data_IF_242598553336
#
_entry.id   IF_242598553336
#
_cell.length_a   1.000
_cell.length_b   1.000
_cell.length_c   1.000
_cell.angle_alpha   90.00
_cell.angle_beta   90.00
_cell.angle_gamma   90.00
#
_symmetry.space_group_name_H-M   'P 1'
#
loop_
_entity.id
_entity.type
_entity.pdbx_description
1 polymer ?
#
# COMPACT_ATOMS: atom_id res chain seq x y z
N UNK A 1 9.53 -25.25 27.14
CA UNK A 1 8.61 -24.00 26.99
C UNK A 1 9.15 -22.94 26.40
N UNK A 2 10.48 -22.90 27.05
CA UNK A 2 11.37 -21.86 25.28
C UNK A 2 11.18 -21.87 23.95
N UNK A 3 11.26 -23.12 23.44
CA UNK A 3 10.83 -24.01 22.35
C UNK A 3 9.29 -23.50 21.69
N UNK A 4 8.51 -23.59 22.36
CA UNK A 4 7.11 -23.38 22.27
C UNK A 4 6.73 -21.15 21.85
N UNK A 5 7.55 -21.14 22.50
CA UNK A 5 7.84 -19.29 22.65
C UNK A 5 8.86 -18.95 21.08
N UNK A 6 9.40 -19.58 21.22
CA UNK A 6 10.35 -19.17 20.16
C UNK A 6 9.94 -19.46 18.54
N UNK A 7 9.42 -20.49 18.45
CA UNK A 7 8.38 -21.19 17.24
C UNK A 7 7.29 -19.78 17.12
N UNK A 8 6.75 -19.34 18.28
CA UNK A 8 5.55 -18.40 17.95
C UNK A 8 6.02 -17.51 17.91
N UNK A 9 7.45 -16.96 17.90
CA UNK A 9 8.21 -15.25 17.42
C UNK A 9 8.27 -15.64 16.38
N UNK A 10 9.09 -16.94 15.65
CA UNK A 10 9.39 -17.13 14.64
C UNK A 10 8.43 -16.94 13.59
N UNK A 11 7.23 -17.84 13.66
CA UNK A 11 5.92 -17.70 13.39
C UNK A 11 5.17 -16.10 13.14
N UNK A 12 5.35 -15.18 13.96
CA UNK A 12 4.84 -13.68 13.56
C UNK A 12 6.01 -13.16 12.74
N UNK A 13 7.32 -13.36 13.16
CA UNK A 13 8.07 -12.72 12.51
C UNK A 13 7.30 -12.66 11.04
N UNK A 14 7.26 -14.01 10.66
CA UNK A 14 7.43 -14.75 9.30
C UNK A 14 5.86 -14.05 8.51
N UNK A 15 4.59 -14.17 9.51
CA UNK A 15 3.36 -13.37 9.13
C UNK A 15 3.29 -12.25 8.77
N UNK A 16 4.31 -11.26 9.49
CA UNK A 16 4.60 -10.07 9.25
C UNK A 16 5.46 -9.22 8.24
N UNK A 17 6.22 -10.28 7.91
CA UNK A 17 6.87 -10.07 6.92
C UNK A 17 6.23 -10.51 5.27
N UNK A 18 5.28 -11.27 5.61
CA UNK A 18 4.13 -11.69 4.21
C UNK A 18 3.18 -10.75 4.40
N UNK A 19 2.47 -10.26 5.17
CA UNK A 19 1.89 -9.06 5.36
C UNK A 19 2.69 -7.94 4.20
N UNK A 20 3.87 -7.19 5.21
CA UNK A 20 4.93 -6.15 4.66
C UNK A 20 4.68 -6.68 3.06
N UNK A 21 5.18 -7.73 2.56
CA UNK A 21 5.09 -7.46 1.16
C UNK A 21 4.58 -8.00 0.11
N UNK A 22 2.86 -8.39 0.59
CA UNK A 22 1.99 -8.41 0.34
C UNK A 22 1.49 -6.28 0.09
N UNK A 23 1.66 -6.01 0.95
CA UNK A 23 1.14 -4.62 0.93
C UNK A 23 2.48 -3.45 -0.22
N UNK A 24 3.70 -3.99 -0.20
CA UNK A 24 4.67 -3.69 -1.21
C UNK A 24 4.06 -4.16 -2.61
N UNK A 25 4.39 -5.19 -3.03
CA UNK A 25 3.71 -5.75 -4.12
C UNK A 25 2.63 -4.90 -4.57
N UNK A 26 1.15 -4.76 -3.67
CA UNK A 26 0.23 -4.20 -4.05
C UNK A 26 0.36 -2.62 -4.32
N UNK A 27 1.17 -2.24 -3.82
CA UNK A 27 1.80 -0.66 -4.10
C UNK A 27 2.28 -0.54 -5.12
N UNK A 28 3.61 -1.68 -5.60
CA UNK A 28 4.20 -1.92 -7.11
C UNK A 28 3.44 -1.69 -7.95
N UNK A 29 1.98 -2.74 -7.84
CA UNK A 29 0.98 -2.49 -9.02
C UNK A 29 0.05 -1.31 -8.98
N UNK A 30 0.21 -0.31 -7.96
CA UNK A 30 -1.50 0.73 -7.90
C UNK A 30 -0.08 2.21 -8.34
N UNK A 31 0.90 2.09 -8.28
CA UNK A 31 1.80 3.02 -8.44
C UNK A 31 1.49 3.48 -10.07
N UNK A 32 2.29 2.52 -10.96
CA UNK A 32 1.97 2.88 -12.63
C UNK A 32 0.32 3.37 -13.04
N UNK A 33 -0.88 2.93 -12.48
CA UNK A 33 -2.04 3.07 -12.70
C UNK A 33 -2.19 4.59 -12.20
N UNK A 34 -2.20 4.98 -11.13
CA UNK A 34 -2.14 6.28 -10.29
C UNK A 34 -1.52 7.16 -11.33
N UNK A 35 -0.22 7.00 -11.40
CA UNK A 35 0.55 7.73 -12.49
C UNK A 35 0.29 8.45 -13.77
N UNK A 36 -0.47 7.39 -14.40
CA UNK A 36 -1.10 7.08 -15.64
C UNK A 36 -2.71 7.64 -15.51
N UNK A 37 -3.58 7.90 -14.42
CA UNK A 37 -4.51 8.12 -14.30
C UNK A 37 -4.30 9.80 -14.01
N UNK A 38 -3.64 10.03 -13.00
CA UNK A 38 -3.36 11.43 -12.86
C UNK A 38 -2.36 12.32 -13.72
N UNK A 39 -1.36 11.70 -14.43
CA UNK A 39 -0.88 12.40 -15.28
C UNK A 39 -1.26 12.59 -16.51
N UNK A 40 -1.94 11.43 -17.36
CA UNK A 40 -2.60 11.25 -18.53
C UNK A 40 -3.58 12.56 -18.35
N UNK A 41 -4.72 12.19 -17.48
CA UNK A 41 -5.67 13.15 -17.52
C UNK A 41 -5.33 14.38 -17.17
N UNK A 42 -4.49 14.81 -16.27
CA UNK A 42 -3.71 16.27 -16.34
C UNK A 42 -2.87 16.54 -17.31
N UNK A 43 -2.61 16.35 -18.28
CA UNK A 43 -1.59 16.99 -19.45
C UNK A 43 -2.56 16.69 -20.79
N UNK A 44 -3.57 15.82 -20.86
CA UNK A 44 -4.88 15.88 -21.55
C UNK A 44 -5.37 17.06 -21.65
N UNK A 45 -5.85 17.43 -20.25
CA UNK A 45 -7.56 18.06 -19.72
C UNK A 45 -6.31 19.71 -19.74
N UNK A 46 -4.64 19.34 -19.77
CA UNK A 46 -4.17 21.24 -19.76
C UNK A 46 -3.97 21.60 -21.69
N UNK A 47 -3.56 20.18 -21.88
CA UNK A 47 -3.18 20.66 -23.90
C UNK A 47 -4.63 20.99 -23.99
N UNK A 48 -5.74 20.53 -23.82
CA UNK A 48 -7.19 20.60 -24.62
C UNK A 48 -7.92 21.80 -24.07
N UNK A 49 -7.55 22.43 -22.98
CA UNK A 49 -8.12 23.49 -22.19
C UNK A 49 -7.12 24.76 -22.58
N UNK A 50 -5.88 24.53 -23.39
CA UNK A 50 -4.88 25.65 -23.90
C UNK A 50 -5.19 25.56 -25.09
N UNK A 51 -4.95 24.72 -25.72
CA UNK A 51 -5.79 24.67 -27.08
C UNK A 51 -6.80 25.24 -27.23
N UNK A 52 -8.25 25.45 -26.15
CA UNK A 52 -9.52 25.80 -26.55
C UNK A 52 -8.95 27.61 -26.21
N UNK A 53 -8.60 27.89 -25.02
CA UNK A 53 -8.50 29.04 -24.42
C UNK A 53 -7.28 29.96 -26.00
N UNK A 54 -6.24 29.95 -25.85
CA UNK A 54 -5.55 30.22 -26.90
C UNK A 54 -5.47 30.56 -28.67
N UNK A 55 -7.12 29.42 -28.72
CA UNK A 55 -6.62 28.45 -30.26
C UNK A 55 -5.78 28.84 -31.11
N UNK A 56 -4.78 28.05 -30.25
CA UNK A 56 -3.56 27.70 -31.00
C UNK A 56 -4.60 26.38 -31.51
N UNK A 57 -3.73 26.06 -32.77
CA UNK A 57 -4.07 24.58 -33.44
C UNK A 57 -2.92 23.73 -33.15
N UNK A 58 -2.81 23.41 -31.75
CA UNK A 58 -1.96 22.85 -30.99
C UNK A 58 -2.79 21.04 -31.23
N UNK A 59 -4.09 21.22 -31.13
CA UNK A 59 -4.84 19.87 -31.87
C UNK A 59 -6.69 20.27 -32.48
N UNK A 60 -6.70 19.36 -33.25
CA UNK A 60 -8.26 19.59 -33.61
C UNK A 60 -9.18 20.23 -32.69
N UNK A 61 -10.15 21.04 -32.96
CA UNK A 61 -11.29 20.92 -32.04
C UNK A 61 -12.13 20.05 -31.77
N UNK A 62 -12.22 18.67 -32.49
CA UNK A 62 -12.68 18.17 -32.11
C UNK A 62 -12.14 16.64 -30.71
N UNK A 63 -10.67 16.81 -31.60
CA UNK A 63 -9.95 16.11 -30.23
C UNK A 63 -9.37 16.89 -28.65
N UNK A 64 -9.31 18.04 -28.78
CA UNK A 64 -9.58 19.00 -27.66
C UNK A 64 -10.91 18.72 -26.59
N UNK A 65 -11.88 18.83 -27.72
CA UNK A 65 -12.92 18.40 -26.92
C UNK A 65 -13.25 16.86 -26.20
N UNK A 66 -12.95 16.01 -26.66
CA UNK A 66 -13.06 14.52 -26.22
C UNK A 66 -11.66 14.67 -25.51
N UNK A 67 -10.70 15.17 -25.93
CA UNK A 67 -9.70 14.86 -24.50
C UNK A 67 -10.25 15.83 -22.89
N UNK A 68 -10.67 17.11 -23.32
CA UNK A 68 -11.32 17.44 -22.11
C UNK A 68 -11.77 17.04 -21.39
N UNK A 69 -13.13 16.09 -21.90
CA UNK A 69 -13.67 15.20 -21.45
C UNK A 69 -13.01 13.81 -20.86
N UNK A 70 -12.55 13.40 -21.42
CA UNK A 70 -11.51 12.07 -21.28
C UNK A 70 -10.45 12.45 -19.76
N UNK A 71 -10.14 13.53 -19.62
CA UNK A 71 -9.66 13.83 -18.37
C UNK A 71 -10.21 14.27 -17.55
N UNK A 72 -11.09 15.04 -17.87
CA UNK A 72 -12.28 15.14 -16.28
C UNK A 72 -12.87 13.89 -15.68
N UNK A 73 -13.50 13.45 -16.56
CA UNK A 73 -13.36 11.55 -16.71
C UNK A 73 -12.75 10.72 -15.50
N UNK A 74 -11.28 10.82 -15.88
CA UNK A 74 -10.42 10.18 -15.18
C UNK A 74 -9.98 10.57 -14.17
N UNK A 75 -10.08 12.11 -13.61
CA UNK A 75 -9.36 12.97 -12.72
C UNK A 75 -11.12 12.57 -11.59
N UNK A 76 -12.03 12.52 -12.04
CA UNK A 76 -13.61 12.62 -11.52
C UNK A 76 -13.22 11.35 -11.14
N UNK A 77 -13.19 10.05 -11.54
CA UNK A 77 -12.74 8.57 -11.31
C UNK A 77 -11.93 8.06 -10.61
N UNK A 78 -10.55 9.03 -10.48
CA UNK A 78 -9.71 9.07 -9.62
C UNK A 78 -9.97 9.54 -8.24
N UNK A 79 -10.53 10.26 -7.87
CA UNK A 79 -10.91 10.88 -7.03
C UNK A 79 -11.69 10.20 -5.86
N UNK A 80 -13.13 9.76 -6.90
CA UNK A 80 -13.90 9.06 -6.03
C UNK A 80 -13.88 7.42 -5.80
N UNK A 81 -12.88 7.12 -6.41
CA UNK A 81 -11.99 5.86 -5.85
C UNK A 81 -10.66 6.14 -4.44
N UNK A 82 -10.70 7.34 -4.76
CA UNK A 82 -10.02 7.40 -3.32
C UNK A 82 -8.58 7.14 -2.94
N UNK A 83 -7.88 6.63 -4.96
CA UNK A 83 -6.59 5.98 -4.84
C UNK A 83 -5.64 6.35 -4.10
N UNK A 84 -5.33 7.31 -3.97
CA UNK A 84 -3.92 8.13 -2.91
C UNK A 84 -3.79 7.94 -1.82
N UNK A 85 -5.28 8.22 -0.81
CA UNK A 85 -5.82 7.37 0.49
C UNK A 85 -5.80 6.46 0.70
N UNK A 86 -6.35 5.16 0.24
CA UNK A 86 -6.13 3.76 -0.44
C UNK A 86 -4.40 3.46 -0.45
N UNK A 87 -3.65 4.07 -1.34
CA UNK A 87 -2.19 4.32 -1.52
C UNK A 87 -1.70 4.62 -0.30
N UNK A 88 -1.65 5.46 0.39
CA UNK A 88 -1.26 6.20 1.90
C UNK A 88 -1.65 5.82 2.92
N UNK A 89 -2.70 4.54 3.02
CA UNK A 89 -2.60 3.53 3.75
C UNK A 89 -2.38 2.50 3.97
N UNK A 90 -2.25 2.10 2.33
CA UNK A 90 -1.25 0.81 2.21
C UNK A 90 0.26 1.09 2.74
N UNK A 91 0.48 2.01 2.47
CA UNK A 91 2.08 2.47 2.71
C UNK A 91 2.52 2.41 4.33
N UNK A 92 1.54 3.11 5.22
CA UNK A 92 1.47 3.11 6.54
C UNK A 92 1.37 1.86 6.91
N UNK A 93 0.74 1.11 6.31
CA UNK A 93 0.81 -0.57 7.04
C UNK A 93 2.32 -1.36 6.68
N UNK A 94 2.20 -0.66 5.54
CA UNK A 94 3.92 -1.64 5.20
C UNK A 94 5.31 -1.28 6.25
N UNK A 95 5.08 0.31 6.73
CA UNK A 95 5.67 0.95 7.73
C UNK A 95 5.37 -0.33 9.02
N UNK A 96 4.18 -0.01 9.39
CA UNK A 96 3.78 -0.97 10.69
C UNK A 96 4.14 -2.09 10.53
N UNK A 97 4.27 -3.30 9.92
CA UNK A 97 4.22 -4.05 10.05
C UNK A 97 6.25 -4.75 9.59
N UNK A 98 6.70 -3.34 9.16
CA UNK A 98 7.97 -3.55 9.09
C UNK A 98 8.56 -3.13 10.32
N UNK A 99 7.85 -2.48 11.07
CA UNK A 99 8.13 -2.08 12.74
C UNK A 99 7.91 -3.18 13.35
N UNK A 100 7.20 -3.56 13.19
CA UNK A 100 6.60 -4.88 14.23
C UNK A 100 7.29 -5.82 14.33
N UNK A 101 7.94 -6.28 12.85
CA UNK A 101 8.47 -7.44 12.72
C UNK A 101 10.31 -7.12 13.33
N UNK A 102 10.27 -6.14 13.00
CA UNK A 102 11.59 -5.68 14.31
C UNK A 102 11.89 -6.10 15.55
N UNK A 103 10.62 -5.89 16.20
CA UNK A 103 10.39 -5.66 17.63
C UNK A 103 10.52 -7.06 17.55
N UNK A 104 9.65 -8.02 16.86
CA UNK A 104 9.76 -9.58 17.16
C UNK A 104 11.21 -10.15 16.91
N UNK A 105 11.74 -9.46 15.96
CA UNK A 105 13.20 -9.74 15.65
C UNK A 105 13.98 -10.14 16.59
N UNK A 106 14.17 -8.38 17.61
CA UNK A 106 14.54 -7.92 18.54
C UNK A 106 14.01 -9.24 20.02
N UNK A 107 13.08 -9.35 20.35
CA UNK A 107 12.94 -10.18 21.44
C UNK A 107 12.90 -11.78 21.70
N UNK A 108 13.28 -12.12 20.01
CA UNK A 108 14.53 -13.54 20.12
C UNK A 108 15.66 -13.29 20.81
N UNK A 109 16.80 -11.63 21.22
CA UNK A 109 17.84 -12.07 21.70
C UNK A 109 17.88 -11.39 22.66
N UNK A 110 16.21 -11.28 23.38
CA UNK A 110 16.74 -11.30 24.74
C UNK A 110 16.02 -12.46 25.57
N UNK A 111 17.47 -12.74 26.58
CA UNK A 111 17.62 -14.29 27.02
C UNK A 111 16.83 -14.29 27.96
N UNK A 112 16.35 -13.49 28.99
CA UNK A 112 15.30 -13.77 30.02
C UNK A 112 13.58 -14.21 29.34
N UNK A 113 13.49 -15.32 30.00
CA UNK A 113 12.27 -15.79 29.42
C UNK A 113 11.16 -15.01 29.91
N UNK A 114 10.61 -14.29 30.95
CA UNK A 114 9.62 -13.84 31.73
C UNK A 114 9.95 -12.37 30.71
N UNK A 115 10.75 -11.75 30.59
CA UNK A 115 10.80 -10.56 30.11
C UNK A 115 10.31 -10.99 28.55
N UNK A 116 10.71 -11.75 27.84
CA UNK A 116 10.50 -12.02 26.97
C UNK A 116 9.22 -12.63 26.52
N UNK A 117 8.56 -13.55 27.55
CA UNK A 117 6.47 -13.59 27.43
C UNK A 117 5.67 -12.17 27.50
N UNK A 118 6.48 -11.42 28.55
CA UNK A 118 5.49 -9.88 28.84
C UNK A 118 5.59 -9.10 27.87
N UNK A 119 6.86 -9.08 27.28
CA UNK A 119 7.04 -8.34 25.77
C UNK A 119 5.92 -9.00 24.64
N UNK A 120 6.46 -9.91 24.55
CA UNK A 120 5.25 -10.99 23.40
C UNK A 120 4.21 -10.54 23.67
N UNK A 121 3.35 -10.45 24.82
CA UNK A 121 1.88 -10.22 24.76
C UNK A 121 1.67 -8.83 24.51
N UNK A 122 2.90 -7.91 24.77
CA UNK A 122 2.62 -6.36 23.99
C UNK A 122 2.54 -6.65 22.65
N UNK A 123 3.58 -7.41 22.18
CA UNK A 123 4.01 -7.43 20.64
C UNK A 123 2.62 -7.77 19.90
N UNK A 124 1.77 -8.67 20.49
CA UNK A 124 0.43 -9.39 19.69
C UNK A 124 -0.57 -7.98 20.41
N UNK A 125 -0.64 -7.42 21.36
CA UNK A 125 -1.57 -6.72 21.21
C UNK A 125 -1.28 -5.14 20.61
N UNK A 126 -0.29 -5.26 20.12
CA UNK A 126 0.08 -3.69 19.33
C UNK A 126 -0.19 -4.87 17.47
N UNK A 127 -0.01 -6.00 17.39
CA UNK A 127 -0.07 -6.81 16.10
C UNK A 127 -1.79 -6.89 16.26
N UNK A 128 -2.77 -7.03 16.81
CA UNK A 128 -4.15 -6.70 16.93
C UNK A 128 -4.51 -5.65 16.62
N UNK A 129 -4.04 -4.29 17.32
CA UNK A 129 -4.28 -3.13 17.28
C UNK A 129 -4.30 -2.59 15.55
N UNK A 130 -2.95 -3.17 14.84
CA UNK A 130 -2.45 -2.85 13.81
C UNK A 130 -4.10 -3.31 12.50
N UNK A 131 -3.89 -4.71 13.21
CA UNK A 131 -4.97 -5.43 12.18
C UNK A 131 -6.73 -4.72 12.53
N UNK A 132 -6.92 -4.17 13.45
CA UNK A 132 -8.29 -4.00 13.94
C UNK A 132 -8.26 -2.31 13.16
N UNK A 133 -7.10 -1.67 12.85
CA UNK A 133 -7.39 -0.10 12.36
C UNK A 133 -6.96 -0.56 10.66
N UNK A 134 -6.83 -1.65 9.89
CA UNK A 134 -6.30 -1.93 8.73
C UNK A 134 -8.20 -1.05 8.06
N UNK A 135 -7.63 0.21 6.99
CA UNK A 135 -8.56 0.24 6.24
C UNK A 135 -8.74 -0.22 4.59
N UNK A 136 -7.46 -0.52 4.54
CA UNK A 136 -6.79 -0.84 3.33
C UNK A 136 -6.31 -2.51 2.99
N UNK A 137 -6.53 -2.81 2.19
CA UNK A 137 -6.48 -4.61 1.93
C UNK A 137 -5.64 -4.75 0.78
N UNK A 138 -4.13 -5.87 0.20
CA UNK A 138 -3.50 -5.77 -0.92
C UNK A 138 -4.93 -6.93 -1.43
N UNK A 139 -4.95 -6.90 -2.71
CA UNK A 139 -5.42 -8.04 -3.26
C UNK A 139 -4.72 -9.49 -2.86
N UNK A 140 -5.65 -10.48 -3.38
CA UNK A 140 -5.55 -11.59 -2.88
C UNK A 140 -4.54 -12.65 -4.42
N UNK A 141 -4.13 -11.85 -5.25
CA UNK A 141 -3.38 -12.14 -6.00
C UNK A 141 -1.62 -11.82 -5.35
N UNK A 142 -1.68 -10.34 -5.13
CA UNK A 142 -0.35 -9.89 -3.97
C UNK A 142 -0.28 -10.75 -2.71
N UNK A 143 -1.35 -10.92 -2.21
CA UNK A 143 -0.93 -11.86 -1.30
C UNK A 143 -0.43 -13.32 -1.33
N UNK A 144 -0.78 -14.02 -2.36
CA UNK A 144 -0.67 -15.61 -3.05
C UNK A 144 0.64 -15.34 -3.49
N UNK A 145 1.34 -13.75 -4.21
CA UNK A 145 2.62 -13.97 -4.53
C UNK A 145 3.59 -13.48 -2.98
N UNK A 146 3.13 -12.89 -2.50
CA UNK A 146 3.92 -12.72 -1.31
C UNK A 146 4.39 -14.11 -0.20
N UNK A 147 3.17 -14.83 0.16
CA UNK A 147 3.47 -16.24 0.68
C UNK A 147 4.87 -16.52 -0.02
N UNK A 148 4.42 -16.79 -1.35
CA UNK A 148 5.33 -17.74 -2.05
C UNK A 148 7.18 -16.98 -2.27
N UNK A 149 7.28 -15.95 -1.89
CA UNK A 149 8.58 -14.83 -2.22
C UNK A 149 9.02 -15.29 -0.51
N UNK A 150 8.58 -15.57 0.61
CA UNK A 150 8.99 -15.75 2.28
C UNK A 150 8.96 -17.33 2.25
N UNK A 151 7.74 -17.92 2.28
CA UNK A 151 8.24 -19.33 1.37
C UNK A 151 9.76 -19.83 1.11
#
# INVERSE_FOLDING_TARGET
MTDLLDDRIADRILECKRERCAYELWLQRLSPANAMLVGVGGVISLVSGLSIVTKATLVSADVAGWGAVLGAALTGLHARLKCDAHQAECKKLVGQFGEIQTEYERLQMIGDPQVRQKELLSLEHKLAAIRAGQQARPSEGCTKRAVKRIA
#
